data_IF_882141186955
#
_entry.id   IF_882141186955
#
_cell.length_a   1.000
_cell.length_b   1.000
_cell.length_c   1.000
_cell.angle_alpha   90.00
_cell.angle_beta   90.00
_cell.angle_gamma   90.00
#
_symmetry.space_group_name_H-M   'P 1'
#
loop_
_entity.id
_entity.type
_entity.pdbx_description
1 polymer ?
#
# COMPACT_ATOMS: atom_id res chain seq x y z
N UNK A 1 -56.63 -32.08 42.69
CA UNK A 1 -55.83 -31.47 42.17
C UNK A 1 -54.95 -32.44 41.06
N UNK A 2 -54.30 -33.60 41.06
CA UNK A 2 -54.26 -34.34 39.84
C UNK A 2 -54.75 -34.27 38.48
N UNK A 3 -56.37 -33.87 38.35
CA UNK A 3 -57.57 -33.60 37.14
C UNK A 3 -57.08 -32.03 36.73
N UNK A 4 -56.40 -31.48 37.21
CA UNK A 4 -56.08 -29.68 36.86
C UNK A 4 -54.82 -30.32 36.00
N UNK A 5 -53.70 -30.69 36.56
CA UNK A 5 -52.71 -31.01 35.91
C UNK A 5 -52.55 -31.33 34.53
N UNK A 6 -53.47 -32.63 34.80
CA UNK A 6 -53.73 -33.49 33.49
C UNK A 6 -54.60 -32.85 32.18
N UNK A 7 -55.32 -31.58 32.48
CA UNK A 7 -55.93 -31.12 31.78
C UNK A 7 -54.94 -29.99 31.26
N UNK A 8 -54.45 -29.54 32.28
CA UNK A 8 -53.39 -28.34 31.97
C UNK A 8 -51.82 -29.13 30.95
N UNK A 9 -51.46 -30.25 31.12
CA UNK A 9 -50.67 -30.70 30.31
C UNK A 9 -50.77 -31.18 28.68
N UNK A 10 -52.59 -31.18 28.90
CA UNK A 10 -52.99 -31.92 27.56
C UNK A 10 -53.06 -30.20 26.83
N UNK A 11 -53.66 -29.26 27.27
CA UNK A 11 -53.42 -27.78 27.10
C UNK A 11 -52.49 -27.42 26.43
N UNK A 12 -50.97 -27.59 27.50
CA UNK A 12 -49.67 -27.07 26.66
C UNK A 12 -49.10 -27.61 25.82
N UNK A 13 -49.69 -29.18 25.66
CA UNK A 13 -49.42 -30.07 24.67
C UNK A 13 -49.39 -29.76 22.99
N UNK A 14 -51.37 -29.60 23.10
CA UNK A 14 -52.01 -28.84 22.08
C UNK A 14 -51.20 -27.60 21.76
N UNK A 15 -50.96 -26.87 22.73
CA UNK A 15 -50.23 -25.44 22.14
C UNK A 15 -49.06 -25.42 21.61
N UNK A 16 -48.15 -26.28 21.82
CA UNK A 16 -47.03 -26.69 21.44
C UNK A 16 -47.11 -27.06 20.35
N UNK A 17 -48.48 -28.18 20.12
CA UNK A 17 -48.26 -28.63 18.90
C UNK A 17 -48.68 -27.61 17.29
N UNK A 18 -49.50 -26.84 17.82
CA UNK A 18 -50.01 -25.60 17.16
C UNK A 18 -49.00 -24.80 16.64
N UNK A 19 -47.63 -24.29 17.77
CA UNK A 19 -46.80 -23.57 17.26
C UNK A 19 -45.90 -23.58 16.46
N UNK A 20 -46.00 -25.52 16.54
CA UNK A 20 -44.55 -26.52 16.03
C UNK A 20 -45.15 -26.02 14.32
N UNK A 21 -46.52 -26.24 14.07
CA UNK A 21 -46.68 -26.38 12.75
C UNK A 21 -46.75 -24.88 11.98
N UNK A 22 -47.45 -24.02 13.00
CA UNK A 22 -47.40 -22.48 12.29
C UNK A 22 -45.94 -21.95 12.06
N UNK A 23 -44.76 -22.60 12.82
CA UNK A 23 -43.33 -22.03 12.52
C UNK A 23 -42.68 -22.76 11.84
N UNK A 24 -43.15 -23.73 11.32
CA UNK A 24 -43.17 -24.79 10.06
C UNK A 24 -43.23 -24.41 8.92
N UNK A 25 -44.93 -23.66 8.72
CA UNK A 25 -45.68 -23.03 7.69
C UNK A 25 -44.73 -21.68 6.98
N UNK A 26 -44.69 -21.26 8.42
CA UNK A 26 -43.68 -19.67 8.17
C UNK A 26 -42.31 -20.11 8.01
N UNK A 27 -41.11 -20.91 8.38
CA UNK A 27 -40.13 -21.03 7.46
C UNK A 27 -40.11 -21.59 6.39
N UNK A 28 -40.77 -22.63 6.53
CA UNK A 28 -40.95 -23.47 4.77
C UNK A 28 -41.27 -22.20 3.70
N UNK A 29 -42.36 -21.13 4.56
CA UNK A 29 -42.55 -20.15 3.30
C UNK A 29 -41.98 -18.58 2.66
N UNK A 30 -41.30 -18.45 4.31
CA UNK A 30 -40.23 -17.20 4.56
C UNK A 30 -38.89 -17.43 4.15
N UNK A 31 -38.46 -18.86 4.15
CA UNK A 31 -37.19 -19.16 4.27
C UNK A 31 -37.28 -20.01 2.86
N UNK A 32 -37.54 -21.10 2.84
CA UNK A 32 -37.25 -22.80 1.78
C UNK A 32 -37.38 -22.40 0.65
N UNK A 33 -38.42 -21.62 0.97
CA UNK A 33 -39.65 -20.94 -0.84
C UNK A 33 -38.53 -20.10 -1.69
N UNK A 34 -38.26 -19.07 -1.28
CA UNK A 34 -37.43 -18.44 -1.40
C UNK A 34 -35.93 -18.56 -1.47
N UNK A 35 -35.25 -19.11 -1.00
CA UNK A 35 -34.01 -19.93 -1.00
C UNK A 35 -34.03 -21.02 -2.29
N UNK A 36 -35.40 -21.49 -2.65
CA UNK A 36 -35.15 -22.55 -3.21
C UNK A 36 -35.59 -21.81 -4.80
N UNK A 37 -35.85 -20.33 -4.83
CA UNK A 37 -36.38 -19.45 -6.14
C UNK A 37 -35.38 -18.67 -6.54
N UNK A 38 -34.10 -19.33 -5.23
CA UNK A 38 -33.07 -17.73 -5.66
C UNK A 38 -31.73 -19.38 -6.43
N UNK A 39 -32.09 -20.46 -5.74
CA UNK A 39 -31.19 -21.58 -6.73
C UNK A 39 -31.92 -21.76 -8.03
N UNK A 40 -33.36 -21.87 -7.72
CA UNK A 40 -33.37 -22.07 -9.63
C UNK A 40 -33.00 -21.02 -10.40
N UNK A 41 -33.19 -19.89 -9.90
CA UNK A 41 -32.58 -18.48 -11.10
C UNK A 41 -31.32 -18.62 -11.28
N UNK A 42 -30.54 -18.88 -10.14
CA UNK A 42 -29.21 -19.05 -10.03
C UNK A 42 -28.33 -19.99 -11.20
N UNK A 43 -29.36 -21.14 -11.41
CA UNK A 43 -29.12 -22.09 -11.96
C UNK A 43 -30.05 -21.58 -13.46
N UNK A 44 -30.32 -21.03 -13.68
CA UNK A 44 -31.08 -20.90 -15.24
C UNK A 44 -29.71 -19.87 -15.63
N UNK A 45 -29.36 -18.98 -14.71
CA UNK A 45 -28.61 -18.20 -15.05
C UNK A 45 -27.10 -18.84 -15.57
N UNK A 46 -26.72 -19.69 -14.72
CA UNK A 46 -25.57 -20.52 -14.89
C UNK A 46 -25.74 -21.13 -16.84
N UNK A 47 -27.07 -22.03 -16.62
CA UNK A 47 -27.21 -22.82 -17.79
C UNK A 47 -27.61 -21.67 -19.04
N UNK A 48 -27.86 -20.37 -18.68
CA UNK A 48 -28.12 -19.56 -20.30
C UNK A 48 -26.96 -18.93 -20.41
N UNK A 49 -25.69 -18.79 -19.69
CA UNK A 49 -24.48 -19.02 -20.69
C UNK A 49 -24.09 -20.03 -21.31
N UNK A 50 -24.26 -19.17 -22.34
CA UNK A 50 -23.69 -20.57 -23.47
C UNK A 50 -22.21 -20.78 -23.22
N UNK A 51 -21.91 -22.13 -23.05
CA UNK A 51 -20.29 -22.71 -23.40
C UNK A 51 -19.40 -21.70 -24.42
N UNK A 52 -20.15 -21.24 -25.24
CA UNK A 52 -19.07 -20.55 -26.42
C UNK A 52 -18.93 -19.25 -26.00
N UNK A 53 -19.63 -18.61 -25.34
CA UNK A 53 -19.66 -17.16 -24.07
C UNK A 53 -18.52 -17.41 -23.60
N UNK A 54 -18.41 -18.65 -22.69
CA UNK A 54 -16.88 -18.44 -21.77
C UNK A 54 -15.71 -18.72 -22.46
N UNK A 55 -15.85 -19.84 -23.72
CA UNK A 55 -14.91 -19.77 -24.51
C UNK A 55 -14.40 -18.67 -25.43
N UNK A 56 -15.34 -18.11 -25.66
CA UNK A 56 -14.93 -16.25 -26.50
C UNK A 56 -14.61 -15.31 -25.50
N UNK A 57 -15.11 -14.95 -24.52
CA UNK A 57 -14.13 -14.48 -23.41
C UNK A 57 -12.78 -14.95 -23.24
N UNK A 58 -12.57 -15.97 -22.25
CA UNK A 58 -11.40 -16.85 -22.18
C UNK A 58 -10.43 -16.53 -23.75
N UNK A 59 -10.93 -16.62 -24.83
CA UNK A 59 -10.00 -16.54 -26.14
C UNK A 59 -9.63 -14.95 -26.15
N UNK A 60 -10.79 -14.22 -25.97
CA UNK A 60 -10.37 -12.60 -25.89
C UNK A 60 -9.38 -12.10 -25.35
N UNK A 61 -9.38 -12.95 -23.50
CA UNK A 61 -8.40 -12.40 -23.00
C UNK A 61 -7.18 -12.75 -23.53
N UNK A 62 -6.92 -13.71 -23.80
CA UNK A 62 -5.55 -14.54 -24.56
C UNK A 62 -5.28 -13.78 -25.54
N UNK A 63 -6.07 -13.56 -26.44
CA UNK A 63 -5.84 -12.42 -27.33
C UNK A 63 -4.91 -11.05 -26.84
N UNK A 64 -5.53 -10.49 -25.89
CA UNK A 64 -5.65 -9.47 -25.85
C UNK A 64 -4.36 -9.57 -24.56
N UNK A 65 -4.42 -10.75 -23.80
CA UNK A 65 -2.86 -10.93 -23.34
C UNK A 65 -1.47 -10.92 -24.48
N UNK A 66 -1.71 -11.84 -25.54
CA UNK A 66 -0.91 -12.35 -26.63
C UNK A 66 -0.65 -10.71 -27.20
N UNK A 67 -1.52 -9.96 -27.85
CA UNK A 67 -1.53 -8.53 -28.77
C UNK A 67 -0.47 -7.76 -27.49
N UNK A 68 -1.15 -7.61 -26.14
CA UNK A 68 -0.38 -6.89 -25.11
C UNK A 68 0.95 -7.55 -25.09
N UNK A 69 1.56 -8.61 -25.07
CA UNK A 69 2.65 -8.82 -25.52
C UNK A 69 3.70 -8.71 -26.44
N UNK A 70 2.99 -8.43 -27.28
CA UNK A 70 3.50 -8.02 -28.98
C UNK A 70 3.86 -6.47 -28.72
N UNK A 71 3.22 -5.71 -28.02
CA UNK A 71 3.65 -4.17 -27.64
C UNK A 71 4.79 -4.53 -27.16
N UNK A 72 6.03 -3.69 -27.13
CA UNK A 72 7.07 -3.74 -26.64
C UNK A 72 6.83 -3.44 -25.33
N UNK A 73 7.11 -4.39 -24.46
CA UNK A 73 6.89 -4.48 -23.18
C UNK A 73 8.46 -3.43 -22.79
N UNK A 74 8.36 -1.94 -22.05
CA UNK A 74 9.21 -1.18 -22.07
C UNK A 74 10.06 -1.90 -21.21
N UNK A 75 10.50 -3.13 -21.66
CA UNK A 75 11.55 -3.51 -20.43
C UNK A 75 12.47 -2.21 -19.61
N UNK A 76 12.03 -2.52 -18.77
CA UNK A 76 12.78 -1.61 -17.37
C UNK A 76 14.19 -2.62 -17.80
N UNK A 77 15.07 -2.05 -18.21
CA UNK A 77 16.48 -2.56 -19.09
C UNK A 77 17.31 -3.17 -17.32
N UNK A 78 16.80 -4.23 -17.12
CA UNK A 78 17.60 -5.24 -16.29
C UNK A 78 18.70 -4.49 -16.21
N UNK A 79 19.10 -3.81 -15.32
CA UNK A 79 20.67 -3.01 -15.43
C UNK A 79 21.77 -4.05 -15.67
N UNK A 80 22.04 -4.04 -16.80
CA UNK A 80 23.31 -4.25 -17.38
C UNK A 80 24.27 -2.83 -16.35
N UNK A 81 25.41 -3.16 -16.19
CA UNK A 81 26.24 -1.84 -15.48
C UNK A 81 26.45 -1.19 -16.74
N UNK A 82 26.37 -0.14 -16.85
CA UNK A 82 26.35 1.12 -17.78
C UNK A 82 27.28 1.29 -17.93
N UNK A 83 27.81 1.49 -19.71
CA UNK A 83 28.93 1.73 -20.00
C UNK A 83 29.25 2.65 -19.62
N UNK A 84 30.50 3.45 -18.94
CA UNK A 84 30.42 4.61 -18.61
C UNK A 84 30.17 6.16 -19.66
N UNK A 85 28.94 6.05 -18.94
CA UNK A 85 28.88 7.54 -20.22
C UNK A 85 28.44 9.02 -18.75
N UNK A 86 28.97 9.83 -19.17
CA UNK A 86 29.06 11.10 -19.18
C UNK A 86 28.26 11.17 -17.88
N UNK A 87 28.90 11.45 -16.59
CA UNK A 87 28.59 12.41 -14.97
C UNK A 87 27.42 13.51 -15.00
N UNK A 88 27.64 14.01 -16.27
CA UNK A 88 26.73 15.05 -16.64
C UNK A 88 25.45 14.83 -16.81
N UNK A 89 24.96 13.51 -17.00
CA UNK A 89 23.65 13.59 -17.47
C UNK A 89 23.27 12.95 -15.45
N UNK A 90 23.81 12.67 -14.65
CA UNK A 90 23.55 12.12 -13.52
C UNK A 90 23.37 14.00 -12.66
N UNK A 91 24.23 14.51 -12.97
CA UNK A 91 24.21 15.90 -12.84
C UNK A 91 22.77 17.35 -13.24
N UNK A 92 22.80 16.89 -13.83
CA UNK A 92 21.56 17.11 -14.95
C UNK A 92 20.08 17.14 -13.95
N UNK A 93 20.11 15.36 -13.81
CA UNK A 93 18.69 15.05 -13.14
C UNK A 93 18.55 15.83 -11.78
N UNK A 94 19.59 15.86 -11.10
CA UNK A 94 19.87 16.08 -9.92
C UNK A 94 19.38 17.41 -9.95
N UNK A 95 19.85 18.41 -10.62
CA UNK A 95 18.96 20.00 -10.49
C UNK A 95 17.76 19.76 -10.70
N UNK A 96 17.68 19.07 -11.48
CA UNK A 96 16.00 19.00 -12.22
C UNK A 96 14.96 18.63 -11.32
N UNK A 97 15.18 17.34 -10.36
CA UNK A 97 14.81 17.15 -8.90
C UNK A 97 14.56 18.20 -7.96
N UNK A 98 15.74 18.71 -7.76
CA UNK A 98 15.66 19.82 -6.82
C UNK A 98 14.61 21.62 -7.17
N UNK A 99 14.70 21.68 -8.40
CA UNK A 99 14.07 22.65 -8.95
C UNK A 99 12.56 21.96 -9.14
N UNK A 100 12.29 20.59 -9.25
CA UNK A 100 11.03 20.18 -9.23
C UNK A 100 10.69 20.23 -7.43
N UNK A 101 11.35 19.90 -6.93
CA UNK A 101 10.84 19.39 -5.40
C UNK A 101 10.55 20.95 -4.95
N UNK A 102 10.96 22.40 -5.41
CA UNK A 102 10.46 23.61 -4.44
C UNK A 102 8.65 23.64 -4.89
N UNK A 103 8.24 22.96 -6.49
CA UNK A 103 6.92 22.84 -6.19
C UNK A 103 5.58 21.66 -5.96
N UNK A 104 6.19 20.82 -5.67
CA UNK A 104 5.78 19.75 -5.58
C UNK A 104 6.29 18.73 -4.24
N UNK A 105 5.52 18.34 -3.76
CA UNK A 105 5.74 17.69 -2.37
C UNK A 105 6.40 16.11 -2.51
N UNK A 106 5.56 15.39 -3.75
CA UNK A 106 6.21 14.34 -4.21
C UNK A 106 7.72 14.59 -4.55
N UNK A 107 8.24 15.38 -5.11
CA UNK A 107 9.39 15.36 -5.57
C UNK A 107 10.04 16.09 -4.69
N UNK A 108 9.90 16.28 -3.46
CA UNK A 108 10.52 17.21 -2.26
C UNK A 108 10.65 15.56 -1.20
N UNK A 109 9.90 14.84 -1.32
CA UNK A 109 9.81 13.49 -0.42
C UNK A 109 10.74 12.42 -1.39
N UNK A 110 10.90 12.56 -2.56
CA UNK A 110 11.69 11.95 -3.73
C UNK A 110 13.63 12.27 -3.48
N UNK A 111 13.42 13.93 -3.06
CA UNK A 111 14.96 14.57 -2.91
C UNK A 111 15.07 13.83 -1.68
N UNK A 112 13.84 13.97 -0.52
CA UNK A 112 14.56 13.12 1.21
C UNK A 112 15.29 11.95 0.83
N UNK A 113 14.28 10.93 0.06
CA UNK A 113 14.81 9.62 -0.44
C UNK A 113 15.94 9.42 -0.72
N UNK A 114 16.56 10.45 -1.83
CA UNK A 114 17.56 10.30 -2.80
C UNK A 114 18.62 10.83 -1.80
N UNK A 115 18.91 11.97 -1.01
CA UNK A 115 19.64 12.25 -0.05
C UNK A 115 20.13 11.26 0.87
N UNK A 116 18.71 10.65 1.70
CA UNK A 116 19.05 9.74 2.75
C UNK A 116 19.91 8.67 1.93
N UNK A 117 19.69 8.17 0.70
CA UNK A 117 20.56 6.63 0.36
C UNK A 117 21.73 7.31 -0.01
N UNK A 118 22.17 8.53 -0.50
CA UNK A 118 23.41 8.78 -0.58
C UNK A 118 24.29 8.61 0.58
N UNK A 119 23.66 9.62 1.88
CA UNK A 119 23.92 10.07 3.16
C UNK A 119 24.48 8.31 3.92
N UNK A 120 23.33 7.49 3.44
CA UNK A 120 23.92 5.79 4.32
C UNK A 120 25.09 5.64 3.29
N UNK A 121 25.26 5.70 2.33
CA UNK A 121 26.36 5.10 1.23
C UNK A 121 27.49 5.71 1.74
N UNK A 122 27.25 6.99 1.88
CA UNK A 122 28.55 7.23 2.12
C UNK A 122 29.16 6.97 3.92
N UNK A 123 28.16 6.86 4.97
CA UNK A 123 28.39 6.22 6.32
C UNK A 123 28.95 5.17 5.94
N UNK A 124 28.22 4.39 5.12
CA UNK A 124 28.75 2.93 4.97
C UNK A 124 30.26 2.92 4.49
N UNK A 125 30.38 3.64 3.79
CA UNK A 125 32.22 3.27 3.20
C UNK A 125 33.25 4.26 4.28
N UNK A 126 32.66 5.25 5.25
CA UNK A 126 33.58 5.72 6.31
C UNK A 126 33.34 4.50 7.42
N UNK A 127 32.71 3.98 7.75
CA UNK A 127 32.30 3.20 9.10
C UNK A 127 32.89 1.51 8.74
N UNK A 128 32.60 1.40 7.71
CA UNK A 128 32.78 -0.44 6.83
C UNK A 128 31.80 -1.38 7.08
N UNK A 129 30.96 -0.42 7.10
CA UNK A 129 29.56 -1.00 8.62
C UNK A 129 28.51 -1.17 7.03
N UNK A 130 27.70 -2.61 7.17
CA UNK A 130 26.78 -2.90 5.91
C UNK A 130 25.61 -1.76 5.93
N UNK A 131 25.04 -0.99 4.55
CA UNK A 131 24.22 -0.71 4.61
C UNK A 131 22.80 -0.48 5.52
N UNK A 132 22.64 -2.15 5.97
CA UNK A 132 21.13 -2.40 6.67
C UNK A 132 21.83 -2.04 8.20
N UNK A 133 22.62 -2.12 8.57
CA UNK A 133 22.94 -1.97 10.33
C UNK A 133 22.87 -0.36 10.21
N UNK A 134 23.26 0.85 9.06
CA UNK A 134 23.41 1.66 9.39
C UNK A 134 21.68 2.08 9.05
N UNK A 135 20.87 2.23 8.32
CA UNK A 135 19.64 2.05 7.87
C UNK A 135 18.89 1.46 9.57
N UNK A 136 19.11 0.84 10.46
CA UNK A 136 18.94 0.62 11.65
C UNK A 136 19.02 1.20 12.49
N UNK A 137 20.50 1.81 12.70
CA UNK A 137 21.02 2.72 13.53
C UNK A 137 19.89 4.17 13.37
N UNK A 138 19.94 4.37 12.57
CA UNK A 138 19.18 5.31 11.62
C UNK A 138 17.21 5.63 12.34
N UNK A 139 17.03 4.77 12.07
CA UNK A 139 15.57 3.70 12.53
C UNK A 139 15.76 3.95 14.17
N UNK A 140 16.52 3.69 14.50
CA UNK A 140 16.82 4.08 16.03
C UNK A 140 17.67 4.88 16.79
N UNK A 141 17.25 6.36 16.17
CA UNK A 141 17.85 7.07 16.86
C UNK A 141 19.32 6.86 17.17
N UNK A 142 20.11 6.21 16.75
CA UNK A 142 21.44 5.57 17.65
C UNK A 142 22.78 6.51 16.29
N UNK A 143 22.24 6.92 15.67
CA UNK A 143 23.40 7.64 14.44
C UNK A 143 23.61 9.38 15.42
N UNK A 144 24.81 9.40 15.40
CA UNK A 144 25.32 10.18 15.79
C UNK A 144 25.14 11.43 14.88
N UNK A 145 24.18 11.72 14.24
CA UNK A 145 23.51 12.93 13.28
C UNK A 145 22.94 14.09 13.88
N UNK A 146 22.83 15.13 13.66
CA UNK A 146 21.70 16.58 13.88
C UNK A 146 20.02 15.80 14.33
N UNK A 147 19.43 16.40 15.11
CA UNK A 147 18.43 16.19 15.24
C UNK A 147 17.56 16.40 14.08
N UNK A 148 17.82 17.88 13.21
CA UNK A 148 17.00 18.44 12.34
C UNK A 148 17.17 17.09 11.21
N UNK A 149 18.41 17.11 11.15
CA UNK A 149 18.26 15.93 9.89
C UNK A 149 17.60 14.27 9.99
N UNK A 150 17.48 13.42 11.52
CA UNK A 150 17.31 12.64 11.71
C UNK A 150 15.55 12.82 11.27
N UNK A 151 14.47 13.67 11.37
CA UNK A 151 13.43 14.06 11.61
C UNK A 151 13.16 14.20 9.58
N UNK A 152 14.35 14.51 8.96
CA UNK A 152 14.08 14.69 7.74
C UNK A 152 14.58 13.24 7.09
N UNK A 153 15.29 12.85 7.47
CA UNK A 153 15.58 11.25 6.99
C UNK A 153 14.43 10.26 7.76
N UNK A 154 13.72 10.17 8.99
CA UNK A 154 12.42 9.55 9.18
C UNK A 154 11.42 9.77 8.36
N UNK A 155 10.89 11.08 7.95
CA UNK A 155 10.18 11.42 7.32
C UNK A 155 10.10 10.95 5.92
N UNK A 156 11.78 10.34 5.03
CA UNK A 156 11.67 9.83 3.93
C UNK A 156 11.62 8.50 3.72
N UNK A 157 11.57 7.95 5.33
CA UNK A 157 11.71 6.33 5.77
C UNK A 157 9.75 5.67 5.79
N UNK A 158 9.12 6.93 5.77
CA UNK A 158 8.05 6.56 5.10
C UNK A 158 7.31 6.07 3.91
N UNK A 159 6.34 5.18 3.83
CA UNK A 159 5.59 5.02 2.72
C UNK A 159 4.76 6.09 2.17
N UNK A 160 4.67 6.63 1.32
CA UNK A 160 3.65 7.76 0.71
C UNK A 160 2.72 7.77 0.98
N UNK A 161 1.95 6.35 1.24
CA UNK A 161 0.67 6.26 1.24
C UNK A 161 -0.12 6.63 2.99
N UNK A 162 1.36 6.39 4.02
CA UNK A 162 0.89 7.99 5.39
C UNK A 162 1.29 9.17 5.31
N UNK A 163 1.83 9.79 4.01
CA UNK A 163 1.59 11.32 4.33
C UNK A 163 -0.12 11.54 4.35
N UNK A 164 -0.21 12.90 5.09
CA UNK A 164 -1.65 13.07 5.24
C UNK A 164 -1.86 13.91 3.69
N UNK A 165 -2.76 13.70 3.00
CA UNK A 165 -3.39 14.10 1.93
C UNK A 165 -3.46 14.99 1.55
N UNK A 166 -2.80 16.18 0.65
CA UNK A 166 -3.19 17.17 0.43
C UNK A 166 -4.46 18.22 0.15
N UNK A 167 -5.59 17.44 0.27
CA UNK A 167 -6.77 17.73 0.41
C UNK A 167 -7.14 18.31 1.97
N UNK A 168 -6.16 17.81 2.92
CA UNK A 168 -6.84 18.54 4.52
C UNK A 168 -5.37 19.86 4.56
N UNK A 169 -4.72 20.40 3.96
CA UNK A 169 -3.96 21.02 4.28
C UNK A 169 -4.46 22.89 4.15
N UNK A 170 -5.94 22.86 3.72
CA UNK A 170 -6.64 24.14 4.22
C UNK A 170 -7.04 24.72 5.67
N UNK A 171 -6.95 23.70 7.05
CA UNK A 171 -7.38 23.77 7.83
C UNK A 171 -5.54 23.75 9.03
N UNK A 172 -4.61 22.98 8.33
CA UNK A 172 -3.57 23.11 9.35
C UNK A 172 -2.79 24.41 8.37
N UNK A 173 -2.85 25.57 8.51
CA UNK A 173 -1.63 26.23 8.38
C UNK A 173 -0.80 26.80 9.71
N UNK A 174 -0.01 26.01 10.37
CA UNK A 174 1.09 26.43 11.11
C UNK A 174 1.78 25.35 11.55
N UNK A 175 2.28 24.13 10.80
CA UNK A 175 3.21 23.25 11.05
C UNK A 175 4.43 22.94 10.38
N UNK A 176 5.23 23.99 9.72
CA UNK A 176 6.65 23.46 8.96
C UNK A 176 6.63 21.67 9.03
N UNK A 177 6.53 21.86 7.88
CA UNK A 177 6.47 20.31 7.48
C UNK A 177 8.30 19.86 7.89
N UNK A 178 8.07 18.70 8.51
CA UNK A 178 9.31 18.17 8.71
C UNK A 178 10.08 17.55 6.98
N UNK A 179 9.80 18.05 6.18
CA UNK A 179 10.19 17.90 4.56
C UNK A 179 10.97 19.30 4.28
N UNK A 180 10.43 20.73 4.83
CA UNK A 180 10.66 22.02 4.63
C UNK A 180 12.52 22.57 4.92
N UNK A 181 13.25 20.72 5.60
CA UNK A 181 14.36 21.27 5.48
C UNK A 181 15.23 22.05 4.45
N UNK A 182 16.21 23.04 4.23
CA UNK A 182 17.21 23.20 3.52
C UNK A 182 18.06 22.41 2.61
N UNK A 183 18.07 21.80 1.68
CA UNK A 183 18.63 20.69 1.18
C UNK A 183 20.34 21.17 1.48
N UNK A 184 20.33 22.20 1.30
CA UNK A 184 21.86 22.87 1.52
C UNK A 184 22.38 22.93 2.76
N UNK A 185 21.48 22.68 3.95
CA UNK A 185 21.72 22.20 5.20
C UNK A 185 22.70 20.76 5.52
N UNK A 186 21.91 19.59 4.60
CA UNK A 186 22.15 17.96 4.41
C UNK A 186 23.62 18.52 3.93
N UNK A 187 24.00 19.14 2.55
CA UNK A 187 24.98 19.31 1.88
C UNK A 187 26.55 19.59 2.72
N UNK A 188 25.65 20.60 3.51
CA UNK A 188 27.07 21.22 4.65
C UNK A 188 27.53 20.15 5.40
N UNK A 189 26.70 19.12 5.96
CA UNK A 189 27.01 17.90 6.65
C UNK A 189 27.50 17.21 6.51
N UNK A 190 26.91 16.89 4.82
CA UNK A 190 28.15 15.45 4.08
C UNK A 190 30.05 16.21 3.78
N UNK A 191 29.84 17.55 3.33
CA UNK A 191 30.81 18.33 3.40
C UNK A 191 31.85 18.15 4.77
N UNK A 192 31.25 18.46 5.61
CA UNK A 192 32.16 18.31 6.86
C UNK A 192 32.59 16.95 7.32
N UNK A 193 31.60 15.99 6.70
CA UNK A 193 31.80 14.50 6.90
C UNK A 193 33.13 14.15 6.33
N UNK A 194 33.45 14.85 4.83
CA UNK A 194 34.42 14.22 4.20
C UNK A 194 35.78 14.97 4.21
N UNK A 195 35.83 16.49 5.02
CA UNK A 195 36.63 17.16 5.58
C UNK A 195 37.59 16.43 6.55
N UNK A 196 37.13 15.17 7.18
CA UNK A 196 37.56 14.93 8.50
C UNK A 196 38.83 13.83 8.14
N UNK A 197 38.85 13.64 6.83
CA UNK A 197 39.82 12.69 6.12
C UNK A 197 40.99 13.33 6.69
N UNK A 198 42.55 12.27 7.38
CA UNK A 198 43.32 12.85 7.58
C UNK A 198 44.09 12.33 5.72
N UNK A 199 44.64 12.77 5.06
CA UNK A 199 45.56 12.43 3.60
C UNK A 199 45.74 11.24 4.19
N UNK A 200 45.90 10.06 3.72
CA UNK A 200 47.08 9.17 3.54
C UNK A 200 47.74 9.18 2.25
#
# INVERSE_FOLDING_TARGET
MRRRITILLLFAASAALLLTSTFQTFIREAIVIPLLYILWISRIILAAVPQTALWSCYMGLLLLIMGASLLPRRQKKRSQPPPARDSSSRLQNLTKLIEQAEHDDYFKWRLAQYLQNVSIDALAYHTGQANDVIRQQFKQNSANVPPELQRYFAAGLQPLGSMPSAQNRFVKRASTSPLDLDPAEVVKFLERLDETQPTI
#
